data_IF_831754195926
#
_entry.id   IF_831754195926
#
_cell.length_a   1.000
_cell.length_b   1.000
_cell.length_c   1.000
_cell.angle_alpha   90.00
_cell.angle_beta   90.00
_cell.angle_gamma   90.00
#
_symmetry.space_group_name_H-M   'P 1'
#
loop_
_entity.id
_entity.type
_entity.pdbx_description
1 polymer ?
#
# COMPACT_ATOMS: atom_id res chain seq x y z
N UNK A 1 -23.03 -3.92 -7.52
CA UNK A 1 -22.47 -4.90 -6.71
C UNK A 1 -20.94 -4.05 -5.86
N UNK A 2 -20.29 -4.18 -7.29
CA UNK A 2 -18.91 -3.50 -6.41
C UNK A 2 -18.90 -1.96 -5.49
N UNK A 3 -19.89 -1.43 -6.15
CA UNK A 3 -19.72 -0.05 -5.20
C UNK A 3 -20.33 -0.14 -3.09
N UNK A 4 -20.88 -1.61 -3.20
CA UNK A 4 -21.20 -1.40 -1.61
C UNK A 4 -20.10 -2.03 -1.25
N UNK A 5 -19.32 -3.12 -1.95
CA UNK A 5 -18.09 -3.71 -0.86
C UNK A 5 -17.06 -2.68 -1.07
N UNK A 6 -16.89 -1.38 -2.07
CA UNK A 6 -16.27 -0.70 -1.81
C UNK A 6 -16.39 -0.04 -0.31
N UNK A 7 -17.72 0.59 -0.28
CA UNK A 7 -17.96 1.24 0.79
C UNK A 7 -17.81 0.55 2.27
N UNK A 8 -18.21 -0.59 1.97
CA UNK A 8 -17.92 -1.17 3.53
C UNK A 8 -16.50 -1.76 3.89
N UNK A 9 -15.34 -1.67 2.67
CA UNK A 9 -14.22 -1.77 2.66
C UNK A 9 -13.25 -0.03 3.00
N UNK A 10 -14.03 0.54 2.49
CA UNK A 10 -13.75 1.94 2.87
C UNK A 10 -14.14 2.61 4.42
N UNK A 11 -15.17 1.70 4.52
CA UNK A 11 -15.63 2.19 5.92
C UNK A 11 -14.88 0.98 6.97
N UNK A 12 -14.54 0.05 7.09
CA UNK A 12 -13.88 -0.36 7.66
C UNK A 12 -12.71 0.00 7.98
N UNK A 13 -11.50 0.71 6.76
CA UNK A 13 -10.69 1.29 6.68
C UNK A 13 -10.59 2.72 7.89
N UNK A 14 -11.81 3.73 7.52
CA UNK A 14 -12.14 4.72 7.89
C UNK A 14 -12.10 4.50 9.88
N UNK A 15 -12.94 3.17 10.17
CA UNK A 15 -13.13 2.96 11.50
C UNK A 15 -11.59 2.60 11.98
N UNK A 16 -10.89 1.61 11.20
CA UNK A 16 -9.53 1.46 11.94
C UNK A 16 -8.75 2.41 11.92
N UNK A 17 -8.51 3.99 10.78
CA UNK A 17 -8.06 4.50 11.40
C UNK A 17 -8.65 5.99 12.34
N UNK A 18 -9.53 5.99 12.72
CA UNK A 18 -10.01 6.44 13.42
C UNK A 18 -9.89 5.75 15.04
N UNK A 19 -10.09 4.66 15.18
CA UNK A 19 -9.18 4.00 16.69
C UNK A 19 -8.35 3.04 16.82
N UNK A 20 -7.49 3.48 16.27
CA UNK A 20 -5.71 3.71 16.06
C UNK A 20 -5.34 4.59 17.26
N UNK A 21 -5.09 3.61 18.48
CA UNK A 21 -4.60 3.73 19.72
C UNK A 21 -3.46 4.32 19.52
N UNK A 22 -3.24 5.28 20.08
CA UNK A 22 -1.88 5.56 20.43
C UNK A 22 -0.54 4.08 20.58
N UNK A 23 0.15 4.34 19.12
CA UNK A 23 1.11 3.00 18.84
C UNK A 23 2.44 3.76 19.95
N UNK A 24 2.28 3.54 21.38
CA UNK A 24 3.38 3.43 21.69
C UNK A 24 4.53 2.36 21.16
N UNK A 25 4.90 3.25 20.48
CA UNK A 25 5.80 2.86 19.44
C UNK A 25 7.73 1.94 20.70
N UNK A 26 6.88 1.07 21.53
CA UNK A 26 7.68 0.48 22.28
C UNK A 26 8.86 -0.34 21.20
N UNK A 27 9.60 0.34 20.93
CA UNK A 27 10.78 -0.15 20.69
C UNK A 27 11.91 -1.86 20.73
N UNK A 28 11.19 -1.79 22.54
CA UNK A 28 11.65 -2.79 23.02
C UNK A 28 11.82 -4.15 22.82
N UNK A 29 10.84 -4.97 21.97
CA UNK A 29 10.43 -5.97 21.66
C UNK A 29 10.06 -6.30 20.01
N UNK A 30 10.47 -5.81 19.71
CA UNK A 30 11.07 -6.60 18.39
C UNK A 30 11.64 -8.05 17.89
N UNK A 31 11.85 -8.80 18.60
CA UNK A 31 12.01 -10.42 18.42
C UNK A 31 12.56 -10.10 16.71
N UNK A 32 14.17 -10.71 16.24
CA UNK A 32 14.57 -10.51 15.16
C UNK A 32 13.59 -11.51 13.76
N UNK A 33 12.82 -12.13 14.02
CA UNK A 33 11.70 -12.74 13.18
C UNK A 33 11.32 -11.61 11.78
N UNK A 34 11.63 -10.45 12.10
CA UNK A 34 11.14 -9.76 11.30
C UNK A 34 11.48 -10.14 9.79
N UNK A 35 12.90 -10.71 9.52
CA UNK A 35 13.26 -11.03 7.80
C UNK A 35 12.41 -12.32 7.65
N UNK A 36 12.33 -13.24 8.59
CA UNK A 36 11.41 -14.76 8.37
C UNK A 36 9.88 -13.82 7.70
N UNK A 37 9.23 -12.94 8.54
CA UNK A 37 8.23 -13.06 8.07
C UNK A 37 7.78 -11.64 6.93
N UNK A 38 9.03 -10.86 6.57
CA UNK A 38 9.26 -10.37 5.60
C UNK A 38 9.36 -11.25 4.08
N UNK A 39 10.31 -12.05 4.57
CA UNK A 39 10.01 -13.10 3.38
C UNK A 39 8.55 -13.86 3.50
N UNK A 40 8.16 -14.70 4.08
CA UNK A 40 7.42 -15.28 4.01
C UNK A 40 5.73 -14.10 2.82
N UNK A 41 6.13 -13.13 3.53
CA UNK A 41 4.92 -11.78 3.23
C UNK A 41 5.01 -11.95 2.15
N UNK A 42 6.33 -11.76 1.31
CA UNK A 42 7.07 -11.30 0.08
C UNK A 42 6.61 -12.24 -0.77
N UNK A 43 6.78 -13.62 -0.48
CA UNK A 43 6.39 -14.81 -1.22
C UNK A 43 4.95 -15.24 -1.64
N UNK A 44 4.33 -15.12 0.11
CA UNK A 44 3.53 -15.31 -0.43
C UNK A 44 1.71 -14.00 -0.90
N UNK A 45 2.96 -13.00 -1.30
CA UNK A 45 2.16 -11.91 -1.89
C UNK A 45 1.85 -11.76 -3.47
N UNK A 46 0.28 -11.68 -4.04
CA UNK A 46 0.09 -12.36 -5.15
C UNK A 46 0.84 -11.25 -6.00
N UNK A 47 1.03 -10.05 -6.13
CA UNK A 47 1.31 -8.76 -6.21
C UNK A 47 2.44 -9.05 -7.62
N UNK A 48 3.35 -9.27 -6.95
CA UNK A 48 4.55 -9.48 -7.88
C UNK A 48 4.31 -10.72 -8.75
N UNK A 49 4.09 -11.76 -8.66
CA UNK A 49 3.53 -12.54 -9.82
C UNK A 49 2.92 -12.38 -10.47
N UNK A 50 1.58 -11.59 -10.43
CA UNK A 50 0.42 -11.00 -11.36
C UNK A 50 1.20 -9.59 -12.06
N UNK A 51 2.22 -8.97 -11.36
CA UNK A 51 2.86 -8.00 -12.39
C UNK A 51 3.77 -8.77 -13.25
N UNK A 52 4.58 -9.82 -13.09
CA UNK A 52 5.22 -10.73 -13.80
C UNK A 52 4.33 -11.24 -14.86
N UNK A 53 3.58 -12.12 -14.78
CA UNK A 53 2.53 -12.69 -15.41
C UNK A 53 2.39 -11.68 -16.54
N UNK A 54 1.61 -10.44 -15.86
CA UNK A 54 0.75 -9.21 -17.17
C UNK A 54 1.27 -8.29 -17.87
N UNK A 55 2.63 -8.19 -17.25
CA UNK A 55 3.39 -6.85 -17.52
C UNK A 55 5.07 -7.02 -17.64
N UNK A 56 5.39 -7.79 -16.54
CA UNK A 56 6.71 -8.34 -16.24
C UNK A 56 7.40 -8.73 -17.77
N UNK A 57 6.61 -9.69 -18.07
CA UNK A 57 7.17 -11.09 -18.67
C UNK A 57 6.99 -10.85 -20.34
N UNK A 58 5.83 -10.14 -20.54
CA UNK A 58 5.64 -9.66 -21.94
C UNK A 58 6.63 -8.89 -22.56
N UNK A 59 6.90 -7.24 -21.53
CA UNK A 59 8.00 -6.32 -21.54
C UNK A 59 9.67 -7.09 -21.39
N UNK A 60 9.87 -7.94 -20.84
CA UNK A 60 11.10 -8.62 -21.01
C UNK A 60 11.47 -9.47 -22.01
N UNK A 61 10.68 -10.25 -22.76
CA UNK A 61 10.12 -11.06 -23.96
C UNK A 61 10.22 -10.30 -25.23
N UNK A 62 9.78 -9.01 -25.56
CA UNK A 62 9.72 -7.81 -26.04
C UNK A 62 10.86 -7.63 -26.30
N UNK A 63 11.84 -6.93 -24.97
CA UNK A 63 12.89 -6.58 -24.85
C UNK A 63 14.22 -7.11 -25.58
N UNK A 64 13.91 -8.66 -25.24
CA UNK A 64 14.95 -9.72 -25.38
C UNK A 64 14.98 -9.63 -27.13
N UNK A 65 14.11 -9.47 -27.58
CA UNK A 65 13.71 -9.32 -29.34
C UNK A 65 14.25 -8.58 -29.72
N UNK A 66 14.65 -7.08 -29.26
CA UNK A 66 15.72 -6.18 -29.60
C UNK A 66 17.05 -6.22 -29.24
N UNK A 67 17.38 -7.12 -27.76
CA UNK A 67 18.66 -7.42 -27.32
C UNK A 67 18.46 -8.08 -26.18
N UNK A 68 19.61 -8.53 -25.36
CA UNK A 68 19.97 -9.31 -24.54
C UNK A 68 20.13 -7.84 -23.35
N UNK A 69 21.02 -6.88 -23.50
CA UNK A 69 21.06 -5.81 -22.55
C UNK A 69 19.92 -5.28 -22.60
N UNK A 70 19.07 -4.61 -23.89
CA UNK A 70 17.45 -3.96 -23.56
C UNK A 70 17.05 -4.60 -22.08
N UNK A 71 16.71 -5.82 -22.26
CA UNK A 71 16.24 -6.61 -21.37
C UNK A 71 16.23 -6.55 -19.78
N UNK A 72 18.58 -6.71 -20.02
CA UNK A 72 18.60 -6.22 -18.77
C UNK A 72 18.42 -5.20 -18.54
N UNK A 73 18.30 -4.08 -19.16
CA UNK A 73 18.40 -2.43 -18.38
C UNK A 73 16.81 -2.50 -18.04
N UNK A 74 16.10 -2.91 -19.11
CA UNK A 74 14.73 -3.27 -17.81
C UNK A 74 14.79 -3.25 -16.95
N UNK A 75 15.04 -4.71 -16.17
CA UNK A 75 15.17 -5.58 -15.08
C UNK A 75 16.05 -5.07 -14.03
N UNK A 76 16.97 -4.07 -14.57
CA UNK A 76 17.46 -3.48 -13.65
C UNK A 76 17.11 -2.41 -13.23
N UNK A 77 16.53 -1.42 -13.96
CA UNK A 77 16.30 -0.34 -13.71
C UNK A 77 15.12 -0.66 -12.91
N UNK A 78 13.93 -1.28 -12.97
CA UNK A 78 12.57 -1.60 -12.38
C UNK A 78 13.27 -2.16 -11.29
N UNK A 79 14.07 -3.02 -10.84
CA UNK A 79 14.55 -3.61 -9.31
C UNK A 79 15.26 -1.84 -8.64
N UNK A 80 15.75 -1.12 -9.54
CA UNK A 80 16.37 -0.12 -8.80
C UNK A 80 15.54 0.91 -8.52
N UNK A 81 14.37 1.50 -9.34
CA UNK A 81 13.01 2.18 -9.01
C UNK A 81 12.67 1.36 -8.28
N UNK A 82 12.38 0.29 -7.76
CA UNK A 82 11.24 -0.35 -6.70
C UNK A 82 12.02 -0.11 -5.26
N UNK A 83 13.19 -0.91 -5.41
CA UNK A 83 14.03 -0.56 -4.25
C UNK A 83 14.43 0.70 -3.74
N UNK A 84 14.45 1.32 -4.53
CA UNK A 84 15.16 2.87 -4.60
C UNK A 84 14.12 3.70 -4.20
N UNK A 85 12.88 3.56 -4.52
CA UNK A 85 11.51 4.42 -4.21
C UNK A 85 11.07 3.57 -2.38
N UNK A 86 11.46 2.64 -2.25
CA UNK A 86 11.10 2.19 -1.06
C UNK A 86 12.39 2.26 0.32
N UNK A 87 13.58 2.28 -0.24
CA UNK A 87 14.66 2.90 -0.06
C UNK A 87 14.34 4.46 1.20
N UNK A 88 14.04 5.72 0.02
CA UNK A 88 13.86 6.58 -0.29
C UNK A 88 12.80 7.24 1.16
N UNK A 89 11.55 6.29 0.92
CA UNK A 89 10.52 6.01 1.97
C UNK A 89 10.99 6.03 3.11
N UNK A 90 11.52 5.13 3.03
CA UNK A 90 12.17 4.59 4.51
C UNK A 90 13.00 5.81 5.36
N UNK A 91 13.93 6.14 4.41
CA UNK A 91 14.83 7.57 4.87
C UNK A 91 14.42 9.02 5.62
N UNK A 92 13.17 9.07 4.28
CA UNK A 92 12.24 10.33 4.42
C UNK A 92 11.39 9.80 5.94
N UNK A 93 10.85 8.71 5.85
CA UNK A 93 10.25 8.63 7.23
C UNK A 93 10.95 8.53 8.01
N UNK A 94 12.15 7.98 8.67
CA UNK A 94 13.37 8.41 9.26
C UNK A 94 14.01 9.55 9.82
N UNK A 95 13.90 10.32 8.86
CA UNK A 95 14.40 11.57 9.15
C UNK A 95 13.26 12.83 9.96
N UNK A 96 12.15 12.06 9.48
CA UNK A 96 10.77 12.84 9.58
C UNK A 96 10.23 12.14 11.10
N UNK A 97 10.50 10.72 11.34
CA UNK A 97 9.95 10.10 12.28
C UNK A 97 10.21 10.73 13.44
N UNK A 98 10.85 12.05 14.58
CA UNK A 98 10.88 12.62 14.99
C UNK A 98 9.55 13.26 15.44
N UNK A 99 9.23 14.10 13.91
CA UNK A 99 8.11 14.96 13.91
C UNK A 99 6.69 13.50 13.88
N UNK A 100 6.65 12.80 12.95
CA UNK A 100 6.00 11.60 13.27
C UNK A 100 5.37 11.08 14.63
N UNK A 101 6.60 11.32 15.48
CA UNK A 101 6.27 10.63 16.84
C UNK A 101 5.70 11.66 18.09
N UNK A 102 5.55 12.55 17.28
CA UNK A 102 4.24 13.40 17.88
C UNK A 102 2.83 13.43 17.67
N UNK A 103 2.05 13.83 18.57
CA UNK A 103 0.08 13.53 18.38
C UNK A 103 0.02 14.45 17.30
N UNK A 104 0.56 14.66 16.43
CA UNK A 104 0.39 15.18 14.97
C UNK A 104 0.34 13.79 13.60
N UNK A 105 0.95 13.09 14.19
CA UNK A 105 0.43 11.68 12.88
C UNK A 105 -0.50 11.30 13.29
N UNK A 106 -1.41 11.20 15.16
CA UNK A 106 -2.40 10.79 14.81
C UNK A 106 -3.88 11.49 14.60
N UNK A 107 -3.28 12.86 15.19
CA UNK A 107 -4.58 14.12 13.99
C UNK A 107 -4.46 14.08 12.49
N UNK A 108 -2.98 13.53 11.84
CA UNK A 108 -3.35 13.44 10.55
C UNK A 108 -4.03 11.75 10.29
N UNK A 109 -3.67 10.99 10.89
CA UNK A 109 -4.62 9.69 10.92
C UNK A 109 -6.31 9.99 11.17
N UNK A 110 -6.85 10.92 12.20
CA UNK A 110 -7.99 11.04 12.08
C UNK A 110 -8.56 11.64 11.05
N UNK A 111 -7.45 13.08 10.92
CA UNK A 111 -8.29 13.28 9.67
C UNK A 111 -8.95 12.69 8.18
N UNK A 112 -7.50 11.95 7.97
CA UNK A 112 -7.79 10.80 7.17
C UNK A 112 -8.90 9.74 7.22
N UNK A 113 -8.83 9.29 8.48
CA UNK A 113 -10.27 8.36 8.83
C UNK A 113 -11.74 9.14 8.49
N UNK A 114 -12.16 10.51 9.05
CA UNK A 114 -12.50 11.80 8.77
C UNK A 114 -13.02 11.56 7.30
N UNK A 115 -12.06 11.71 6.48
CA UNK A 115 -12.29 11.96 4.63
C UNK A 115 -12.97 10.53 4.40
N UNK A 116 -11.90 9.50 5.04
CA UNK A 116 -12.24 8.30 4.16
C UNK A 116 -13.90 7.93 4.40
N UNK A 117 -14.19 8.21 5.61
CA UNK A 117 -15.47 7.82 6.63
C UNK A 117 -16.71 8.92 5.28
N UNK A 118 -16.39 10.06 4.66
CA UNK A 118 -17.10 11.21 3.96
C UNK A 118 -17.19 10.14 2.58
N UNK A 119 -16.45 10.03 2.13
CA UNK A 119 -16.07 8.83 1.38
C UNK A 119 -16.88 7.75 0.65
N UNK A 120 -16.89 6.99 1.98
CA UNK A 120 -17.90 5.60 2.40
C UNK A 120 -19.04 6.09 1.97
N UNK A 121 -19.72 7.29 2.68
CA UNK A 121 -21.21 7.78 2.52
C UNK A 121 -21.35 8.04 1.04
N UNK A 122 -20.38 8.42 0.36
CA UNK A 122 -20.85 9.05 -1.18
C UNK A 122 -21.01 7.59 -1.43
N UNK A 123 -20.36 7.03 -1.40
CA UNK A 123 -19.91 5.14 -2.27
C UNK A 123 -21.67 4.86 -2.01
N UNK A 124 -21.92 4.76 -0.69
CA UNK A 124 -23.17 4.50 -0.53
C UNK A 124 -24.67 4.81 -0.82
N UNK A 125 -24.30 6.26 -1.11
CA UNK A 125 -25.59 6.90 -1.65
C UNK A 125 -25.88 6.56 -3.49
N UNK A 126 -24.43 6.22 -4.09
CA UNK A 126 -24.58 5.63 -5.16
C UNK A 126 -24.83 4.60 -4.99
N UNK A 127 -24.21 3.69 -4.49
CA UNK A 127 -24.90 2.28 -4.42
C UNK A 127 -26.17 1.91 -4.10
N UNK A 128 -26.71 2.94 -3.34
CA UNK A 128 -28.65 3.14 -2.97
C UNK A 128 -29.43 3.56 -4.48
N UNK A 129 -28.72 4.65 -4.83
CA UNK A 129 -29.47 5.48 -6.29
C UNK A 129 -29.05 4.05 -7.38
N UNK A 130 -27.96 3.25 -7.75
CA UNK A 130 -27.79 2.29 -8.83
C UNK A 130 -28.85 1.48 -8.42
N UNK A 131 -28.94 1.03 -7.02
CA UNK A 131 -29.88 0.01 -6.60
C UNK A 131 -31.76 -0.07 -6.59
N UNK A 132 -31.82 1.22 -7.42
CA UNK A 132 -33.11 1.55 -6.92
C UNK A 132 -34.18 1.75 -6.04
N UNK A 133 -33.41 1.92 -4.94
CA UNK A 133 -34.15 1.66 -3.43
C UNK A 133 -34.61 2.91 -3.27
N UNK A 134 -33.83 4.66 -3.92
CA UNK A 134 -33.73 6.07 -3.50
C UNK A 134 -34.22 6.24 -5.23
#
# INVERSE_FOLDING_TARGET
MTYLSGAVFIGYLAYENLFTKDVEFDIRDLNPQSLRKGVITNFLNPHPYLFWFTVGAPTVLKAMGVGVYSAAAFVSGFYVFLVGSKILVAIITEKYSLFLKSRTYIYLLKVLGVILLLFAFSFLREGLELSGVI
#
